data_IF_067270277021
#
_entry.id   IF_067270277021
#
_cell.length_a   1.000
_cell.length_b   1.000
_cell.length_c   1.000
_cell.angle_alpha   90.00
_cell.angle_beta   90.00
_cell.angle_gamma   90.00
#
_symmetry.space_group_name_H-M   'P 1'
#
loop_
_entity.id
_entity.type
_entity.pdbx_description
1 polymer ?
#
# COMPACT_ATOMS: atom_id res chain seq x y z
N UNK A 1 -8.79 12.65 -28.81
CA UNK A 1 -6.96 12.51 -28.09
C UNK A 1 -6.58 11.80 -28.61
N UNK A 2 -4.68 11.72 -28.01
CA UNK A 2 -4.11 10.54 -28.14
C UNK A 2 -3.74 9.47 -27.27
N UNK A 3 -3.19 8.56 -27.53
CA UNK A 3 -2.87 7.06 -26.60
C UNK A 3 -1.57 7.59 -25.86
N UNK A 4 -1.86 7.63 -24.20
CA UNK A 4 -1.12 7.50 -23.24
C UNK A 4 0.44 6.99 -23.34
N UNK A 5 0.15 5.62 -24.47
CA UNK A 5 1.03 4.64 -24.57
C UNK A 5 2.19 4.64 -25.58
N UNK A 6 1.42 5.21 -26.68
CA UNK A 6 2.05 5.14 -27.66
C UNK A 6 2.03 6.62 -29.00
N UNK A 7 1.16 7.74 -28.61
CA UNK A 7 0.88 8.82 -28.91
C UNK A 7 -0.01 8.72 -30.06
N UNK A 8 -0.58 7.42 -30.53
CA UNK A 8 -1.01 7.47 -31.73
C UNK A 8 -2.56 8.19 -31.75
N UNK A 9 -3.53 8.76 -32.52
CA UNK A 9 -4.78 9.49 -32.65
C UNK A 9 -5.59 8.64 -31.92
N UNK A 10 -6.54 8.44 -31.16
CA UNK A 10 -7.56 7.63 -30.22
C UNK A 10 -8.82 8.67 -31.24
N UNK A 11 -9.58 7.36 -31.78
CA UNK A 11 -10.86 7.72 -31.99
C UNK A 11 -12.05 8.49 -31.08
N UNK A 12 -12.93 8.85 -30.96
CA UNK A 12 -13.79 9.79 -30.57
C UNK A 12 -14.48 8.51 -29.38
N UNK A 13 -14.82 7.49 -29.76
CA UNK A 13 -15.53 6.16 -28.93
C UNK A 13 -14.46 4.90 -28.85
N UNK A 14 -12.84 5.39 -28.81
CA UNK A 14 -12.38 4.04 -29.24
C UNK A 14 -12.36 3.35 -27.37
N UNK A 15 -12.12 2.04 -26.93
CA UNK A 15 -12.40 1.59 -25.81
C UNK A 15 -10.56 0.83 -25.82
N UNK A 16 -9.88 0.66 -26.96
CA UNK A 16 -8.34 0.30 -26.91
C UNK A 16 -7.75 1.15 -28.19
N UNK A 17 -6.91 1.42 -28.07
CA UNK A 17 -5.71 1.97 -29.10
C UNK A 17 -6.03 1.04 -30.39
N UNK A 18 -5.79 1.77 -31.72
CA UNK A 18 -5.96 0.62 -32.53
C UNK A 18 -4.30 0.53 -33.18
N UNK A 19 -3.35 1.46 -32.50
CA UNK A 19 -2.41 1.33 -32.98
C UNK A 19 -1.53 0.43 -32.33
N UNK A 20 -1.56 0.60 -30.99
CA UNK A 20 -0.68 -0.64 -29.80
C UNK A 20 -1.57 -1.31 -28.83
N UNK A 21 -2.88 -1.55 -29.07
CA UNK A 21 -3.94 -1.99 -28.01
C UNK A 21 -3.64 -1.89 -26.38
N UNK A 22 -3.57 -0.76 -26.51
CA UNK A 22 -3.57 -0.61 -24.65
C UNK A 22 -4.86 0.04 -24.49
N UNK A 23 -5.54 -0.26 -23.48
CA UNK A 23 -6.94 0.09 -23.21
C UNK A 23 -6.79 1.67 -23.01
N UNK A 24 -7.97 2.27 -23.77
CA UNK A 24 -8.16 4.00 -23.57
C UNK A 24 -9.39 4.20 -22.29
N UNK A 25 -8.08 3.98 -20.77
CA UNK A 25 -8.53 4.45 -19.87
C UNK A 25 -9.17 5.52 -19.74
N UNK A 26 -10.71 5.78 -19.75
CA UNK A 26 -11.68 6.79 -19.95
C UNK A 26 -11.43 6.31 -17.99
N UNK A 27 -11.08 7.34 -17.57
CA UNK A 27 -10.77 7.15 -15.95
C UNK A 27 -12.52 7.38 -15.08
N UNK A 28 -13.21 6.16 -14.75
CA UNK A 28 -14.40 6.55 -13.90
C UNK A 28 -14.32 5.63 -12.95
N UNK A 29 -14.65 6.61 -11.90
CA UNK A 29 -14.72 5.65 -10.44
C UNK A 29 -13.63 6.02 -9.91
N UNK A 30 -13.16 7.10 -9.11
CA UNK A 30 -12.31 7.51 -8.37
C UNK A 30 -12.54 6.29 -6.56
N UNK A 31 -13.42 5.58 -6.41
CA UNK A 31 -14.45 4.90 -5.33
C UNK A 31 -14.47 3.53 -6.10
N UNK A 32 -13.79 2.50 -5.68
CA UNK A 32 -14.19 0.85 -5.90
C UNK A 32 -14.04 0.23 -4.35
N UNK A 33 -15.78 -0.69 -3.92
CA UNK A 33 -16.00 -1.48 -3.34
C UNK A 33 -15.17 -2.80 -3.74
N UNK A 34 -13.79 -3.65 -2.83
CA UNK A 34 -13.04 -4.32 -2.91
C UNK A 34 -13.10 -5.07 -1.22
N UNK A 35 -12.86 -6.39 -2.12
CA UNK A 35 -12.24 -7.17 -0.66
C UNK A 35 -10.58 -7.22 -0.62
N UNK A 36 -10.19 -6.61 0.67
CA UNK A 36 -8.69 -6.56 0.90
C UNK A 36 -8.81 -7.22 2.67
N UNK A 37 -7.09 -7.57 2.46
CA UNK A 37 -7.04 -7.64 3.86
C UNK A 37 -6.24 -6.82 4.79
N UNK A 38 -6.27 -6.38 5.87
CA UNK A 38 -5.94 -5.13 6.44
C UNK A 38 -4.78 -5.48 7.66
N UNK A 39 -4.07 -5.38 7.77
CA UNK A 39 -2.81 -5.57 9.12
C UNK A 39 -2.55 -4.08 9.82
N UNK A 40 -3.24 -4.27 10.92
CA UNK A 40 -2.01 -3.19 11.49
C UNK A 40 -1.19 -4.27 13.12
N UNK A 41 0.12 -3.21 13.08
CA UNK A 41 1.48 -3.58 13.71
C UNK A 41 0.97 -2.52 14.45
N UNK A 42 1.56 -2.48 15.89
CA UNK A 42 1.88 -1.53 16.95
C UNK A 42 2.94 -1.62 18.15
N UNK A 43 3.59 -0.36 18.37
CA UNK A 43 4.82 -0.78 19.43
C UNK A 43 3.98 -0.76 21.04
N UNK A 44 3.67 -2.28 21.61
CA UNK A 44 3.83 -2.19 22.99
C UNK A 44 4.25 -1.45 24.25
N UNK A 45 3.43 -1.18 24.66
CA UNK A 45 3.89 0.23 25.70
C UNK A 45 4.68 1.26 24.65
N UNK A 46 4.17 1.52 23.87
CA UNK A 46 4.90 3.17 23.47
C UNK A 46 4.63 4.48 24.01
N UNK A 47 3.98 4.69 24.30
CA UNK A 47 3.42 5.69 25.44
C UNK A 47 4.58 5.80 26.87
N UNK A 48 4.23 4.50 27.37
CA UNK A 48 5.46 4.65 28.03
C UNK A 48 6.58 4.50 27.84
N UNK A 49 7.04 3.83 26.88
CA UNK A 49 8.61 4.52 26.78
C UNK A 49 8.59 5.64 26.12
N UNK A 50 7.98 6.76 25.56
CA UNK A 50 7.77 7.62 24.87
C UNK A 50 8.31 8.84 26.22
N UNK A 51 7.70 8.48 27.25
CA UNK A 51 7.87 8.68 28.44
C UNK A 51 9.08 8.83 29.30
N UNK A 52 9.84 8.03 29.51
CA UNK A 52 11.14 7.45 29.60
C UNK A 52 12.10 7.97 28.58
N UNK A 53 12.23 8.40 27.62
CA UNK A 53 13.25 9.03 26.82
C UNK A 53 12.90 10.57 26.36
N UNK A 54 13.55 10.90 25.55
CA UNK A 54 13.66 12.12 24.88
C UNK A 54 12.83 12.23 23.68
N UNK A 55 12.09 13.37 23.33
CA UNK A 55 11.49 12.93 21.68
C UNK A 55 12.09 12.25 20.90
N UNK A 56 13.30 12.60 20.56
CA UNK A 56 14.65 12.20 19.33
C UNK A 56 14.73 11.42 19.32
N UNK A 57 15.26 10.92 20.52
CA UNK A 57 14.79 9.09 20.64
C UNK A 57 13.97 8.02 20.57
N UNK A 58 13.28 8.71 20.90
CA UNK A 58 11.45 8.10 20.64
C UNK A 58 11.08 8.16 18.75
N UNK A 59 11.18 9.51 18.67
CA UNK A 59 11.39 9.13 17.38
C UNK A 59 12.55 8.43 15.88
N UNK A 60 13.74 8.79 16.81
CA UNK A 60 14.64 6.87 16.19
C UNK A 60 14.03 5.92 16.54
N UNK A 61 13.43 5.75 17.74
CA UNK A 61 12.78 4.04 17.81
C UNK A 61 11.63 3.90 16.45
N UNK A 62 10.74 5.06 16.58
CA UNK A 62 9.83 4.72 15.96
C UNK A 62 10.30 4.48 14.50
N UNK A 63 10.82 5.63 14.11
CA UNK A 63 11.85 5.24 12.76
C UNK A 63 12.13 3.67 12.26
N UNK A 64 12.67 3.10 13.09
CA UNK A 64 13.24 1.69 12.89
C UNK A 64 12.29 1.06 12.97
N UNK A 65 11.49 0.89 13.33
CA UNK A 65 9.94 0.10 13.42
C UNK A 65 9.33 0.63 12.30
N UNK A 66 8.93 1.39 11.59
CA UNK A 66 8.52 2.13 10.12
C UNK A 66 9.59 1.03 9.24
N UNK A 67 11.02 1.36 9.10
CA UNK A 67 11.61 0.91 8.43
C UNK A 67 11.30 -0.75 8.68
N UNK A 68 11.49 -1.47 9.66
CA UNK A 68 11.86 -2.91 9.51
C UNK A 68 10.31 -3.34 9.28
N UNK A 69 9.55 -2.58 9.55
CA UNK A 69 7.93 -2.94 9.20
C UNK A 69 7.56 -3.24 7.82
N UNK A 70 8.28 -1.50 7.63
CA UNK A 70 7.88 -1.67 6.12
C UNK A 70 8.23 -2.60 5.29
N UNK A 71 9.42 -2.62 5.47
CA UNK A 71 10.18 -3.86 4.10
C UNK A 71 9.63 -5.24 4.48
N UNK A 72 8.95 -5.64 5.54
CA UNK A 72 8.39 -6.74 5.65
C UNK A 72 6.94 -6.77 4.89
N UNK A 73 6.27 -5.82 5.21
CA UNK A 73 5.09 -5.61 4.34
C UNK A 73 5.42 -5.46 2.93
N UNK A 74 6.11 -4.92 2.66
CA UNK A 74 6.47 -4.87 0.94
C UNK A 74 7.20 -6.09 0.04
N UNK A 75 7.92 -7.17 0.97
CA UNK A 75 8.18 -8.62 0.52
C UNK A 75 7.41 -9.61 0.28
N UNK A 76 6.33 -9.28 1.25
CA UNK A 76 4.98 -10.14 1.45
C UNK A 76 3.85 -9.31 0.19
N UNK A 77 4.56 -8.30 -0.44
CA UNK A 77 3.42 -7.41 -1.40
C UNK A 77 1.93 -6.85 -0.86
N UNK A 78 2.02 -6.75 0.83
CA UNK A 78 1.56 -5.41 1.29
C UNK A 78 2.03 -4.34 1.02
N UNK A 79 1.35 -3.49 1.20
CA UNK A 79 1.05 -1.90 1.03
C UNK A 79 1.01 -1.02 1.95
N UNK A 80 2.18 -0.44 3.03
CA UNK A 80 2.08 0.57 3.95
C UNK A 80 0.93 1.51 3.48
N UNK A 81 0.20 1.64 4.06
CA UNK A 81 -0.81 2.97 3.86
C UNK A 81 -1.30 3.91 4.73
N UNK A 82 -1.11 4.01 6.22
CA UNK A 82 -0.90 5.06 6.86
C UNK A 82 0.40 4.44 8.23
N UNK A 83 1.08 5.19 8.84
CA UNK A 83 1.36 5.44 9.92
C UNK A 83 0.65 6.46 11.12
N UNK A 84 0.26 5.90 11.93
CA UNK A 84 -0.78 6.42 12.76
C UNK A 84 -0.12 6.49 14.52
N UNK A 85 0.89 7.68 14.91
CA UNK A 85 1.47 7.35 15.95
C UNK A 85 2.74 6.59 16.14
N UNK A 86 2.64 5.06 16.48
CA UNK A 86 3.17 4.13 16.93
C UNK A 86 2.78 2.92 15.78
N UNK A 87 1.84 3.27 15.33
CA UNK A 87 0.84 2.11 14.61
C UNK A 87 1.37 2.13 12.84
N UNK A 88 2.01 1.01 12.73
CA UNK A 88 1.14 0.57 11.17
C UNK A 88 0.63 0.26 10.40
N UNK A 89 -0.19 1.09 9.35
CA UNK A 89 -1.56 0.21 9.29
C UNK A 89 -1.42 -0.36 7.35
N UNK A 90 -1.14 -1.68 7.19
CA UNK A 90 -1.11 -2.10 5.72
C UNK A 90 -2.68 -2.84 5.22
N UNK A 91 -2.26 -2.51 3.59
CA UNK A 91 -3.53 -3.11 2.87
C UNK A 91 -2.56 -4.13 2.12
N UNK A 92 -3.58 -5.23 1.83
CA UNK A 92 -3.38 -6.46 0.57
C UNK A 92 -4.29 -6.34 -0.41
N UNK A 93 -3.94 -6.49 -1.69
CA UNK A 93 -5.31 -6.28 -2.73
C UNK A 93 -5.35 -4.88 -2.70
N UNK A 94 -4.80 -4.00 -2.45
CA UNK A 94 -4.76 -2.65 -3.02
C UNK A 94 -5.16 -2.70 -4.07
N UNK A 95 -3.71 -2.81 -5.12
CA UNK A 95 -3.41 -2.27 -6.72
C UNK A 95 -3.96 -3.60 -6.96
N UNK A 96 -3.96 -4.89 -6.51
CA UNK A 96 -4.00 -5.99 -7.44
C UNK A 96 -4.46 -7.26 -6.29
N UNK A 97 -5.69 -7.96 -6.28
CA UNK A 97 -6.43 -8.60 -5.78
C UNK A 97 -5.82 -9.79 -5.93
N UNK A 98 -5.18 -10.76 -4.88
CA UNK A 98 -4.78 -12.34 -5.33
C UNK A 98 -5.58 -13.19 -3.91
N UNK A 99 -5.58 -14.51 -4.16
CA UNK A 99 -6.28 -15.47 -3.14
C UNK A 99 -5.54 -15.83 -2.04
N UNK A 100 -4.17 -15.31 -2.05
CA UNK A 100 -3.04 -15.22 -1.05
C UNK A 100 -2.83 -14.41 -0.02
N UNK A 101 -4.00 -12.92 -0.17
CA UNK A 101 -3.63 -11.75 0.20
C UNK A 101 -3.97 -11.71 1.63
N UNK A 102 -4.82 -12.97 2.36
CA UNK A 102 -4.95 -12.93 3.72
C UNK A 102 -3.59 -13.77 4.42
N UNK A 103 -2.79 -14.69 3.78
CA UNK A 103 -2.22 -15.94 4.24
C UNK A 103 -0.85 -14.82 3.81
N UNK A 104 -0.59 -14.22 3.22
CA UNK A 104 0.53 -12.96 3.02
C UNK A 104 0.59 -12.19 4.34
N UNK A 105 -0.52 -11.49 4.57
CA UNK A 105 -0.86 -10.52 5.67
C UNK A 105 -0.53 -10.91 7.13
N UNK A 106 -0.70 -12.44 7.60
CA UNK A 106 -0.58 -13.27 8.13
C UNK A 106 1.26 -13.46 8.84
N UNK A 107 1.74 -13.51 7.38
CA UNK A 107 3.10 -13.98 6.95
C UNK A 107 4.07 -12.37 7.73
N UNK A 108 3.18 -11.61 7.01
CA UNK A 108 3.75 -10.53 7.60
C UNK A 108 4.49 -9.95 8.83
N UNK A 109 3.13 -9.99 9.52
CA UNK A 109 2.68 -9.94 11.30
C UNK A 109 3.64 -11.38 11.96
N UNK A 110 3.79 -12.18 11.21
CA UNK A 110 4.86 -13.17 12.07
C UNK A 110 6.39 -12.66 11.78
N UNK A 111 6.78 -11.77 11.01
CA UNK A 111 7.99 -11.51 10.56
C UNK A 111 8.18 -9.74 11.28
N UNK A 112 7.34 -9.17 11.01
CA UNK A 112 7.31 -7.65 12.13
C UNK A 112 7.25 -8.30 13.71
#
# INVERSE_FOLDING_TARGET
MTCAVCGHPLPDDARFCPGCGAAVTTSLSTDERRMVTVLFADLVDSTGLAQRIDAERARDVLGRFYDAATQELLNLRGRPEKFIGDAVMAVFGLQQVHEDDALRAVRAGLAI
#
